data_IF_136212060319
#
_entry.id   IF_136212060319
#
_cell.length_a   1.000
_cell.length_b   1.000
_cell.length_c   1.000
_cell.angle_alpha   90.00
_cell.angle_beta   90.00
_cell.angle_gamma   90.00
#
_symmetry.space_group_name_H-M   'P 1'
#
loop_
_entity.id
_entity.type
_entity.pdbx_description
1 polymer ?
#
# COMPACT_ATOMS: atom_id res chain seq x y z
N UNK A 1 11.99 18.53 1.18
CA UNK A 1 11.12 20.14 0.37
C UNK A 1 10.44 19.72 -1.13
N UNK A 2 10.84 18.75 -1.67
CA UNK A 2 10.08 18.15 -2.92
C UNK A 2 8.84 16.84 -2.99
N UNK A 3 8.77 16.72 -1.76
CA UNK A 3 7.46 15.77 -1.37
C UNK A 3 6.88 17.08 -0.50
N UNK A 4 6.60 17.70 -0.42
CA UNK A 4 5.29 18.68 0.59
C UNK A 4 4.47 18.63 -0.46
N UNK A 5 3.59 17.53 0.48
CA UNK A 5 2.01 17.00 -0.05
C UNK A 5 2.58 16.84 -1.65
N UNK A 6 2.62 15.47 -1.36
CA UNK A 6 1.73 14.39 -1.02
C UNK A 6 0.36 14.89 -0.58
N UNK A 7 -0.49 15.48 -1.78
CA UNK A 7 -1.51 15.16 -2.24
C UNK A 7 -2.49 14.96 -1.21
N UNK A 8 -3.14 14.75 -0.58
CA UNK A 8 -3.98 15.78 -0.55
C UNK A 8 -5.22 15.62 -1.83
N UNK A 9 -4.59 14.94 -2.71
CA UNK A 9 -5.19 14.06 -3.99
C UNK A 9 -4.49 12.66 -3.55
N UNK A 10 -4.13 12.31 -2.52
CA UNK A 10 -5.48 11.03 -2.31
C UNK A 10 -6.71 12.17 -1.45
N UNK A 11 -7.10 12.96 -1.79
CA UNK A 11 -8.70 13.50 -2.09
C UNK A 11 -8.67 12.42 -3.05
N UNK A 12 -9.01 10.82 -2.63
CA UNK A 12 -9.95 9.62 -2.86
C UNK A 12 -9.69 8.66 -1.86
N UNK A 13 -10.23 9.29 -0.76
CA UNK A 13 -11.78 8.87 -1.10
C UNK A 13 -12.53 10.12 -1.59
N UNK A 14 -12.22 10.97 -2.16
CA UNK A 14 -12.35 12.16 -2.42
C UNK A 14 -12.48 12.97 -3.75
N UNK A 15 -12.06 12.64 -5.46
CA UNK A 15 -12.45 13.54 -6.58
C UNK A 15 -11.88 13.17 -7.10
N UNK A 16 -12.62 13.05 -8.35
CA UNK A 16 -12.30 12.45 -9.88
C UNK A 16 -11.23 13.10 -10.51
N UNK A 17 -10.63 12.69 -11.32
CA UNK A 17 -10.16 13.44 -12.30
C UNK A 17 -9.23 12.30 -13.42
N UNK A 18 -10.52 11.39 -13.37
CA UNK A 18 -9.89 10.83 -15.15
C UNK A 18 -10.36 11.68 -15.99
N UNK A 19 -9.69 12.34 -16.76
CA UNK A 19 -10.06 13.19 -18.37
C UNK A 19 -9.21 13.88 -18.49
N UNK A 20 -8.14 13.13 -19.13
CA UNK A 20 -7.84 13.29 -20.63
C UNK A 20 -6.31 12.59 -20.66
N UNK A 21 -6.18 11.90 -21.79
CA UNK A 21 -4.61 11.53 -22.56
C UNK A 21 -3.94 12.65 -22.11
N UNK A 22 -2.65 12.50 -21.71
CA UNK A 22 -1.97 13.61 -21.89
C UNK A 22 -0.73 12.91 -22.51
N UNK A 23 -0.31 12.84 -23.25
CA UNK A 23 0.96 12.61 -24.41
C UNK A 23 1.93 12.86 -24.38
N UNK A 24 3.15 11.67 -24.27
CA UNK A 24 4.50 11.60 -24.00
C UNK A 24 4.91 13.17 -24.18
N UNK A 25 5.68 13.56 -23.76
CA UNK A 25 7.01 14.38 -23.37
C UNK A 25 7.92 13.66 -22.91
N UNK A 26 8.75 12.45 -23.54
CA UNK A 26 9.99 11.83 -23.08
C UNK A 26 11.11 13.16 -23.47
N UNK A 27 11.86 13.68 -22.34
CA UNK A 27 12.88 13.92 -22.14
C UNK A 27 13.96 13.08 -22.58
N UNK A 28 14.79 12.19 -23.38
CA UNK A 28 15.54 11.84 -23.54
C UNK A 28 17.02 11.93 -22.61
N UNK A 29 17.34 11.25 -21.29
CA UNK A 29 18.57 10.74 -20.90
C UNK A 29 18.81 9.70 -20.68
N UNK A 30 19.37 9.05 -21.21
CA UNK A 30 19.96 7.82 -21.99
C UNK A 30 19.82 6.37 -20.83
N UNK A 31 19.63 5.57 -21.34
CA UNK A 31 20.09 4.30 -20.52
C UNK A 31 19.55 3.71 -19.64
N UNK A 32 18.26 3.54 -19.09
CA UNK A 32 17.65 2.53 -18.34
C UNK A 32 16.68 2.10 -19.17
N UNK A 33 16.68 0.45 -19.98
CA UNK A 33 15.32 0.15 -20.93
C UNK A 33 14.52 -0.28 -19.55
N UNK A 34 13.24 -0.02 -19.85
CA UNK A 34 12.00 -0.69 -18.93
C UNK A 34 11.82 -1.70 -19.00
N UNK A 35 11.96 -2.71 -18.15
CA UNK A 35 11.00 -4.26 -18.02
C UNK A 35 9.77 -4.17 -18.38
N UNK A 36 9.08 -3.35 -19.49
CA UNK A 36 8.13 -4.37 -20.14
C UNK A 36 8.88 -5.57 -20.91
N UNK A 37 7.21 -6.56 -20.33
CA UNK A 37 7.71 -7.94 -20.95
C UNK A 37 7.92 -9.02 -19.83
N UNK A 38 6.60 -9.33 -18.84
CA UNK A 38 6.50 -10.43 -17.93
C UNK A 38 4.53 -10.28 -17.87
N UNK A 39 4.57 -9.44 -17.00
CA UNK A 39 2.49 -9.87 -17.44
C UNK A 39 1.77 -10.58 -18.53
N UNK A 40 2.66 -9.87 -19.78
CA UNK A 40 1.79 -10.30 -20.80
C UNK A 40 2.44 -11.97 -21.77
N UNK A 41 2.98 -12.63 -20.91
CA UNK A 41 3.84 -13.92 -21.04
C UNK A 41 3.29 -14.78 -20.21
N UNK A 42 2.80 -14.77 -19.26
CA UNK A 42 2.12 -15.91 -17.81
C UNK A 42 0.44 -16.10 -18.66
N UNK A 43 0.36 -17.23 -19.59
CA UNK A 43 -0.88 -17.34 -19.76
C UNK A 43 -1.81 -18.19 -18.25
N UNK A 44 -2.29 -17.45 -17.44
CA UNK A 44 -3.22 -17.81 -16.89
C UNK A 44 -4.34 -18.59 -17.67
N UNK A 45 -4.96 -19.93 -17.06
CA UNK A 45 -5.89 -20.55 -17.53
C UNK A 45 -7.36 -19.99 -17.38
N UNK A 46 -7.98 -19.85 -18.32
CA UNK A 46 -9.75 -19.66 -18.19
C UNK A 46 -10.40 -21.17 -17.69
N UNK A 47 -10.79 -20.72 -16.33
CA UNK A 47 -11.24 -21.70 -15.43
C UNK A 47 -9.93 -22.41 -14.43
N UNK A 48 -10.28 -22.23 -13.46
CA UNK A 48 -9.20 -22.47 -12.45
C UNK A 48 -9.84 -22.34 -10.58
N UNK A 49 -10.26 -21.42 -10.69
CA UNK A 49 -11.23 -21.54 -8.90
C UNK A 49 -12.51 -22.52 -8.84
N UNK A 50 -12.32 -23.50 -7.78
CA UNK A 50 -13.27 -24.16 -7.00
C UNK A 50 -14.43 -23.20 -6.68
N UNK A 51 -15.23 -24.11 -6.15
CA UNK A 51 -16.70 -23.34 -6.13
C UNK A 51 -16.44 -22.80 -4.71
N UNK A 52 -15.75 -23.15 -3.70
CA UNK A 52 -15.61 -22.68 -2.81
C UNK A 52 -14.38 -21.35 -2.49
N UNK A 53 -13.76 -21.19 -3.14
CA UNK A 53 -12.63 -20.30 -4.16
C UNK A 53 -14.13 -18.80 -4.61
N UNK A 54 -14.21 -19.31 -5.30
CA UNK A 54 -15.31 -18.57 -5.93
C UNK A 54 -16.59 -17.90 -4.95
N UNK A 55 -17.11 -18.27 -3.73
CA UNK A 55 -17.48 -17.92 -3.02
C UNK A 55 -17.20 -17.38 -2.05
N UNK A 56 -15.80 -17.80 -1.41
CA UNK A 56 -14.71 -16.49 -0.59
C UNK A 56 -14.82 -15.12 -1.33
N UNK A 57 -14.48 -15.48 -2.44
CA UNK A 57 -14.03 -13.73 -3.67
C UNK A 57 -15.20 -13.21 -3.94
N UNK A 58 -16.60 -13.83 -3.62
CA UNK A 58 -17.64 -13.34 -3.53
C UNK A 58 -18.04 -12.65 -2.65
N UNK A 59 -17.53 -12.87 -1.29
CA UNK A 59 -17.99 -12.62 0.04
C UNK A 59 -16.77 -11.26 0.39
N UNK A 60 -15.86 -11.09 -0.09
CA UNK A 60 -14.73 -10.18 -0.14
C UNK A 60 -15.38 -9.06 -0.55
N UNK A 61 -15.91 -9.17 -2.33
CA UNK A 61 -16.31 -8.07 -2.72
C UNK A 61 -17.78 -7.59 -2.47
N UNK A 62 -18.55 -8.16 -1.73
CA UNK A 62 -19.75 -7.87 -1.96
C UNK A 62 -20.22 -6.63 -0.88
N UNK A 63 -19.35 -6.39 0.15
CA UNK A 63 -19.50 -5.24 0.82
C UNK A 63 -19.21 -3.62 -0.16
N UNK A 64 -18.50 -3.84 -1.00
CA UNK A 64 -18.56 -2.79 -1.59
C UNK A 64 -19.76 -2.35 -2.64
N UNK A 65 -20.91 -3.11 -2.34
CA UNK A 65 -22.45 -2.95 -3.01
C UNK A 65 -23.41 -2.35 -2.20
N UNK A 66 -22.80 -2.68 -0.66
CA UNK A 66 -23.49 -1.82 0.20
C UNK A 66 -23.05 -0.59 0.49
N UNK A 67 -24.02 0.46 0.44
CA UNK A 67 -23.51 1.33 0.82
C UNK A 67 -23.81 2.59 2.23
N UNK A 68 -23.32 2.73 2.93
CA UNK A 68 -23.64 4.09 4.28
C UNK A 68 -23.68 4.98 3.37
N UNK A 69 -24.86 5.66 2.67
CA UNK A 69 -25.18 6.76 2.49
C UNK A 69 -24.96 8.29 3.26
N UNK A 70 -25.04 7.63 4.64
CA UNK A 70 -24.64 9.12 5.72
C UNK A 70 -23.28 9.18 5.82
N UNK A 71 -22.41 7.74 5.88
CA UNK A 71 -20.89 8.00 5.40
C UNK A 71 -20.10 8.88 4.76
N UNK A 72 -20.64 8.42 3.07
CA UNK A 72 -20.68 9.26 2.38
C UNK A 72 -20.51 10.58 2.27
N UNK A 73 -22.02 10.71 2.41
CA UNK A 73 -22.49 12.52 2.90
C UNK A 73 -21.11 13.10 3.74
N UNK A 74 -20.75 12.57 4.83
CA UNK A 74 -19.52 12.64 5.52
C UNK A 74 -18.20 12.49 5.37
N UNK A 75 -17.75 12.03 4.27
CA UNK A 75 -16.59 11.98 4.42
C UNK A 75 -16.46 13.19 2.71
N UNK A 76 -17.50 13.22 1.84
CA UNK A 76 -17.61 14.62 1.09
C UNK A 76 -17.25 15.67 1.45
N UNK A 77 -17.82 15.84 2.77
CA UNK A 77 -17.81 17.32 3.52
C UNK A 77 -15.95 17.24 4.32
N UNK A 78 -15.55 16.26 4.61
CA UNK A 78 -14.50 15.95 5.17
C UNK A 78 -13.24 16.64 3.92
N UNK A 79 -13.69 15.70 2.74
CA UNK A 79 -12.67 16.47 1.67
C UNK A 79 -12.75 17.65 1.25
N UNK A 80 -13.83 18.07 1.22
CA UNK A 80 -13.95 19.42 0.90
C UNK A 80 -13.66 20.65 1.94
N UNK A 81 -13.68 20.20 2.98
CA UNK A 81 -12.87 20.78 4.41
C UNK A 81 -11.22 21.10 4.00
N UNK A 82 -10.15 19.86 3.45
CA UNK A 82 -8.77 19.60 3.10
C UNK A 82 -8.74 20.16 1.82
N UNK A 83 -9.65 20.36 1.17
CA UNK A 83 -9.34 20.77 -0.26
C UNK A 83 -9.26 22.27 -0.30
N UNK A 84 -10.36 23.01 0.93
CA UNK A 84 -10.10 24.64 0.82
C UNK A 84 -9.15 25.40 1.80
N UNK A 85 -8.29 24.02 3.03
CA UNK A 85 -6.81 24.18 3.24
C UNK A 85 -5.95 24.20 2.58
N UNK A 86 -5.84 23.64 1.81
CA UNK A 86 -4.54 23.14 0.62
C UNK A 86 -4.67 24.41 -0.12
N UNK A 87 -5.40 25.31 -0.61
CA UNK A 87 -5.34 26.49 -1.70
C UNK A 87 -4.77 26.01 -3.00
N UNK A 88 -4.68 25.01 -3.32
CA UNK A 88 -3.52 24.43 -4.76
C UNK A 88 -4.53 23.27 -5.28
N UNK A 89 -5.92 23.19 -5.22
CA UNK A 89 -6.85 22.29 -5.75
C UNK A 89 -7.91 22.81 -7.11
N UNK A 90 -7.86 22.34 -7.83
CA UNK A 90 -9.09 22.47 -8.58
C UNK A 90 -10.48 22.28 -7.93
N UNK A 91 -11.31 22.85 -8.65
CA UNK A 91 -12.61 23.04 -8.32
C UNK A 91 -13.27 21.51 -7.56
N UNK A 92 -13.43 21.68 -6.15
CA UNK A 92 -13.99 20.20 -5.88
C UNK A 92 -15.31 19.80 -6.09
N UNK A 93 -15.45 18.87 -6.81
CA UNK A 93 -16.83 18.02 -7.42
C UNK A 93 -17.46 17.78 -6.15
N UNK A 94 -18.27 18.41 -5.28
CA UNK A 94 -18.90 17.67 -4.29
C UNK A 94 -20.02 16.58 -5.02
N UNK A 95 -20.23 16.32 -5.95
CA UNK A 95 -20.81 14.73 -6.50
C UNK A 95 -19.72 13.66 -6.59
N UNK A 96 -18.60 13.79 -6.16
CA UNK A 96 -17.82 12.40 -6.81
C UNK A 96 -17.77 11.36 -5.69
N UNK A 97 -17.83 11.26 -4.09
CA UNK A 97 -17.97 9.91 -4.10
C UNK A 97 -19.46 9.42 -4.51
N UNK A 98 -20.50 9.92 -4.79
CA UNK A 98 -22.25 9.44 -5.85
C UNK A 98 -21.59 9.08 -6.85
N UNK A 99 -20.21 9.75 -7.78
CA UNK A 99 -20.39 9.11 -8.75
C UNK A 99 -19.42 7.61 -9.07
N UNK A 100 -18.61 7.55 -7.74
CA UNK A 100 -17.67 6.73 -7.32
C UNK A 100 -18.92 5.39 -6.95
N UNK A 101 -19.38 5.82 -6.08
CA UNK A 101 -20.44 4.20 -5.61
C UNK A 101 -21.00 3.92 -6.94
N UNK A 102 -21.81 4.95 -7.98
CA UNK A 102 -22.52 4.32 -8.49
C UNK A 102 -21.10 3.56 -10.06
N UNK A 103 -20.20 4.10 -10.13
CA UNK A 103 -18.98 3.27 -10.81
C UNK A 103 -18.21 2.07 -10.14
N UNK A 104 -18.31 1.93 -8.98
CA UNK A 104 -17.60 1.19 -8.26
C UNK A 104 -19.16 -0.31 -8.14
N UNK A 105 -20.15 0.03 -7.98
CA UNK A 105 -21.44 -0.82 -8.23
C UNK A 105 -21.11 -1.39 -9.44
N UNK A 106 -21.01 -0.75 -10.31
CA UNK A 106 -20.87 -1.23 -11.70
C UNK A 106 -19.41 -1.95 -11.73
N UNK A 107 -18.13 -1.83 -11.70
CA UNK A 107 -17.06 -2.67 -11.50
C UNK A 107 -17.40 -3.62 -10.97
N UNK A 108 -17.80 -3.65 -9.23
CA UNK A 108 -17.67 -4.71 -8.33
C UNK A 108 -18.25 -5.93 -9.12
N UNK A 109 -19.95 -5.77 -9.99
CA UNK A 109 -20.61 -6.21 -10.21
C UNK A 109 -19.93 -7.16 -11.48
N UNK A 110 -19.12 -6.42 -12.09
CA UNK A 110 -18.69 -7.13 -13.44
C UNK A 110 -17.12 -7.91 -12.42
N UNK A 111 -16.47 -8.02 -11.63
CA UNK A 111 -15.30 -8.65 -10.59
C UNK A 111 -16.24 -10.17 -10.05
N UNK A 112 -17.82 -9.66 -10.14
CA UNK A 112 -18.27 -11.26 -9.25
C UNK A 112 -18.80 -11.59 -10.60
N UNK A 113 -19.27 -11.08 -12.06
CA UNK A 113 -19.35 -11.99 -13.09
C UNK A 113 -18.41 -12.31 -13.26
N UNK A 114 -17.30 -12.47 -13.42
CA UNK A 114 -15.70 -12.84 -13.39
C UNK A 114 -15.50 -14.16 -12.76
N UNK A 115 -15.65 -13.37 -11.73
CA UNK A 115 -15.13 -14.41 -10.63
C UNK A 115 -16.47 -15.81 -11.06
N UNK A 116 -17.47 -15.56 -11.28
CA UNK A 116 -19.12 -16.84 -11.38
C UNK A 116 -18.53 -17.32 -12.67
N UNK A 117 -17.77 -16.77 -14.07
CA UNK A 117 -17.23 -17.27 -15.20
C UNK A 117 -16.05 -17.90 -15.25
N UNK A 118 -15.66 -17.54 -14.14
CA UNK A 118 -14.52 -18.54 -13.58
C UNK A 118 -13.16 -17.76 -14.67
N UNK A 119 -13.41 -16.44 -14.40
CA UNK A 119 -12.32 -15.75 -15.22
C UNK A 119 -11.32 -14.85 -14.75
N UNK A 120 -10.22 -15.86 -13.92
CA UNK A 120 -9.21 -14.66 -12.87
C UNK A 120 -8.66 -13.60 -13.37
N UNK A 121 -8.05 -14.46 -14.80
CA UNK A 121 -7.38 -13.27 -15.00
C UNK A 121 -8.24 -11.44 -15.37
N UNK A 122 -9.19 -11.76 -15.96
CA UNK A 122 -10.73 -10.81 -16.60
C UNK A 122 -10.82 -10.15 -15.24
N UNK A 123 -10.59 -10.70 -13.71
CA UNK A 123 -10.69 -10.23 -12.46
C UNK A 123 -9.59 -9.12 -12.37
N UNK A 124 -8.44 -9.71 -12.47
CA UNK A 124 -6.83 -9.27 -11.84
C UNK A 124 -6.89 -8.00 -12.84
N UNK A 125 -6.97 -7.94 -14.12
CA UNK A 125 -7.05 -7.11 -15.29
C UNK A 125 -7.96 -5.71 -14.76
N UNK A 126 -9.38 -6.26 -14.62
CA UNK A 126 -10.16 -5.41 -13.80
C UNK A 126 -10.09 -4.76 -12.53
N UNK A 127 -9.34 -5.03 -11.49
CA UNK A 127 -9.01 -5.13 -10.58
C UNK A 127 -7.56 -4.03 -10.45
N UNK A 128 -6.94 -4.30 -10.80
CA UNK A 128 -5.72 -3.56 -11.23
C UNK A 128 -5.88 -1.84 -12.21
N UNK A 129 -6.66 -1.79 -13.28
CA UNK A 129 -7.55 -0.82 -13.84
C UNK A 129 -8.34 -0.35 -12.95
N UNK A 130 -9.16 -0.81 -12.16
CA UNK A 130 -10.24 0.51 -11.55
C UNK A 130 -9.81 0.40 -9.63
N UNK A 131 -8.73 -0.21 -9.39
CA UNK A 131 -8.12 -0.42 -7.90
C UNK A 131 -8.56 1.18 -7.13
N UNK A 132 -8.22 2.30 -7.71
CA UNK A 132 -7.97 3.81 -7.44
C UNK A 132 -9.70 4.07 -6.83
N UNK A 133 -10.33 3.84 -7.64
CA UNK A 133 -12.07 3.64 -7.05
C UNK A 133 -12.35 2.54 -5.89
N UNK A 134 -11.76 1.51 -5.99
CA UNK A 134 -12.58 0.83 -5.28
C UNK A 134 -11.93 1.12 -3.82
N UNK A 135 -10.04 1.52 -3.75
CA UNK A 135 -9.93 2.00 -2.65
C UNK A 135 -10.11 3.22 -2.26
N UNK A 136 -10.78 4.52 -3.20
CA UNK A 136 -11.53 5.42 -2.49
C UNK A 136 -13.48 5.64 -2.32
N UNK A 137 -13.81 3.94 -2.38
CA UNK A 137 -14.58 3.97 -1.97
C UNK A 137 -15.39 3.92 -0.74
N UNK A 138 -16.60 4.45 0.46
CA UNK A 138 -16.57 4.84 1.22
C UNK A 138 -17.15 3.79 2.05
N UNK A 139 -17.21 2.37 1.18
CA UNK A 139 -16.81 0.93 1.96
C UNK A 139 -15.52 0.09 2.19
N UNK A 140 -14.33 1.10 1.85
CA UNK A 140 -12.90 0.53 1.60
C UNK A 140 -12.98 0.53 3.19
N UNK A 141 -13.14 0.01 4.46
CA UNK A 141 -12.75 0.04 5.37
C UNK A 141 -11.57 -0.97 5.77
N UNK A 142 -10.67 -0.59 6.82
CA UNK A 142 -9.50 -1.40 7.17
C UNK A 142 -9.35 -2.90 6.69
N UNK A 143 -10.72 -3.01 7.63
CA UNK A 143 -10.89 -4.46 7.60
C UNK A 143 -11.46 -5.24 5.94
N UNK A 144 -12.50 -4.16 5.07
CA UNK A 144 -12.87 -4.74 3.78
C UNK A 144 -11.47 -4.77 2.96
N UNK A 145 -10.38 -3.61 3.16
CA UNK A 145 -9.27 -3.74 2.52
C UNK A 145 -8.07 -4.98 2.68
N UNK A 146 -8.09 -4.91 4.15
CA UNK A 146 -7.30 -6.67 3.89
C UNK A 146 -7.83 -7.37 3.74
N UNK A 147 -9.06 -7.87 3.64
CA UNK A 147 -9.96 -8.91 2.88
C UNK A 147 -9.93 -9.00 1.21
N UNK A 148 -9.78 -7.95 0.89
CA UNK A 148 -9.57 -7.41 -0.87
C UNK A 148 -7.92 -7.68 -1.11
N UNK A 149 -7.06 -7.47 -0.25
CA UNK A 149 -5.84 -8.20 -0.34
C UNK A 149 -5.38 -9.25 0.04
N UNK A 150 -5.80 -9.99 1.03
CA UNK A 150 -6.15 -11.28 0.50
C UNK A 150 -6.44 -11.97 -0.57
N UNK A 151 -7.71 -11.50 -0.77
CA UNK A 151 -7.91 -12.22 -1.88
C UNK A 151 -7.47 -11.73 -3.29
N UNK A 152 -6.87 -11.04 -2.88
CA UNK A 152 -5.93 -10.54 -4.89
C UNK A 152 -4.87 -11.21 -4.43
N UNK A 153 -4.27 -10.89 -3.38
CA UNK A 153 -2.94 -11.31 -3.39
C UNK A 153 -2.89 -13.25 -3.63
N UNK A 154 -3.88 -13.84 -3.12
CA UNK A 154 -4.51 -15.73 -3.17
C UNK A 154 -4.31 -15.72 -4.46
N UNK A 155 -4.90 -15.08 -5.90
CA UNK A 155 -4.91 -14.94 -6.92
C UNK A 155 -3.40 -14.85 -7.65
N UNK A 156 -2.81 -14.19 -6.92
CA UNK A 156 -1.27 -13.66 -7.77
C UNK A 156 -0.47 -14.90 -6.90
N UNK A 157 -0.48 -15.41 -5.99
CA UNK A 157 0.19 -16.58 -5.38
C UNK A 157 -0.42 -17.49 -5.98
N UNK A 158 -1.61 -18.19 -6.51
CA UNK A 158 -2.12 -19.16 -7.42
C UNK A 158 -1.17 -19.27 -8.97
N UNK A 159 -1.37 -18.00 -9.25
CA UNK A 159 -1.27 -17.84 -10.76
C UNK A 159 0.19 -17.42 -11.11
N UNK A 160 0.99 -16.52 -10.42
CA UNK A 160 2.45 -15.97 -10.98
C UNK A 160 3.26 -16.01 -9.81
N UNK A 161 2.92 -16.46 -8.96
CA UNK A 161 4.32 -16.84 -7.85
C UNK A 161 5.15 -17.84 -8.37
N UNK A 162 4.51 -19.11 -8.52
CA UNK A 162 5.21 -20.37 -8.76
C UNK A 162 6.18 -19.62 -10.40
N UNK A 163 5.98 -18.62 -11.51
CA UNK A 163 6.61 -18.39 -12.21
C UNK A 163 7.47 -17.64 -12.00
N UNK A 164 7.12 -16.91 -11.04
CA UNK A 164 7.52 -14.95 -10.87
C UNK A 164 7.44 -14.70 -9.74
N UNK A 165 8.55 -14.83 -8.69
CA UNK A 165 8.39 -14.78 -7.20
C UNK A 165 8.87 -13.06 -6.95
N UNK A 166 9.60 -12.66 -7.73
CA UNK A 166 9.70 -10.89 -8.15
C UNK A 166 8.22 -10.25 -8.33
N UNK A 167 7.66 -10.93 -9.31
CA UNK A 167 6.67 -9.84 -9.53
C UNK A 167 5.35 -9.97 -8.54
N UNK A 168 5.29 -10.98 -7.94
CA UNK A 168 4.84 -11.12 -6.84
C UNK A 168 4.73 -10.55 -5.80
N UNK A 169 5.99 -10.36 -5.36
CA UNK A 169 6.56 -9.39 -4.40
C UNK A 169 6.18 -7.77 -5.03
N UNK A 170 6.25 -7.76 -6.10
CA UNK A 170 6.00 -6.72 -6.63
C UNK A 170 4.70 -5.80 -6.19
N UNK A 171 3.71 -6.46 -6.39
CA UNK A 171 2.03 -6.86 -6.36
C UNK A 171 1.92 -7.06 -4.46
N UNK A 172 2.78 -7.62 -3.74
CA UNK A 172 2.91 -7.40 -2.26
C UNK A 172 2.65 -6.04 -2.15
N UNK A 173 4.14 -5.76 -2.55
CA UNK A 173 4.27 -4.18 -1.83
C UNK A 173 3.35 -2.95 -2.46
N UNK A 174 2.58 -3.03 -3.61
CA UNK A 174 1.98 -2.16 -4.56
C UNK A 174 0.42 -2.22 -3.30
N UNK A 175 0.09 -3.23 -2.79
CA UNK A 175 -1.15 -3.24 -2.25
C UNK A 175 -0.74 -3.18 -0.98
N UNK A 176 0.23 -3.05 -0.22
CA UNK A 176 0.52 -2.87 1.42
C UNK A 176 1.02 -0.83 1.10
N UNK A 177 1.27 -0.62 -0.04
CA UNK A 177 1.26 1.12 -0.19
C UNK A 177 -0.32 1.85 -0.05
N UNK A 178 -1.11 1.34 -0.39
CA UNK A 178 -2.55 1.42 -0.54
C UNK A 178 -3.07 1.69 1.08
N UNK A 179 -2.59 0.34 1.78
CA UNK A 179 -2.82 0.54 3.27
C UNK A 179 -1.79 1.43 3.84
N UNK A 180 -0.65 1.68 3.75
CA UNK A 180 0.27 2.59 4.02
C UNK A 180 -0.56 4.08 3.92
N UNK A 181 -1.08 4.64 2.74
CA UNK A 181 -1.54 5.46 2.56
C UNK A 181 -2.98 5.44 3.22
N UNK A 182 -3.55 4.44 3.57
CA UNK A 182 -5.18 4.94 4.39
C UNK A 182 -4.51 4.79 5.41
N UNK A 183 -3.76 3.95 6.29
CA UNK A 183 -3.92 4.00 7.80
C UNK A 183 -3.07 5.72 8.15
N UNK A 184 -1.90 5.91 7.26
CA UNK A 184 -1.55 7.48 7.13
C UNK A 184 -2.79 8.12 7.26
N UNK A 185 -3.95 8.55 6.35
CA UNK A 185 -4.67 9.52 6.01
C UNK A 185 -5.38 9.14 7.66
N UNK A 186 -5.59 8.29 7.78
CA UNK A 186 -6.90 7.80 9.36
C UNK A 186 -5.88 8.21 10.63
N UNK A 187 -4.60 8.51 11.05
CA UNK A 187 -4.03 9.13 12.06
C UNK A 187 -3.91 10.38 11.98
N UNK A 188 -3.72 11.29 10.36
CA UNK A 188 -3.40 12.50 10.27
C UNK A 188 -4.92 13.26 10.78
N UNK A 189 -6.41 12.69 10.27
CA UNK A 189 -7.55 13.21 10.61
C UNK A 189 -7.84 12.60 11.95
N UNK A 190 -7.71 11.48 12.35
CA UNK A 190 -8.03 11.10 13.50
C UNK A 190 -7.29 11.10 15.01
N UNK A 191 -6.49 12.16 14.69
CA UNK A 191 -5.11 12.81 15.82
C UNK A 191 -4.59 11.32 16.82
N UNK A 192 -4.63 9.89 16.01
CA UNK A 192 -3.99 8.74 16.96
C UNK A 192 -3.08 8.06 15.91
N UNK A 193 -2.18 7.42 16.99
CA UNK A 193 -0.88 6.29 16.37
C UNK A 193 -1.78 5.01 15.88
N UNK A 194 -1.96 4.88 14.67
CA UNK A 194 -2.36 3.54 14.44
C UNK A 194 -1.64 2.32 14.62
N UNK A 195 -2.12 1.51 15.19
CA UNK A 195 -1.53 0.14 15.73
C UNK A 195 -1.04 -0.51 15.09
N UNK A 196 -1.46 -0.79 13.49
CA UNK A 196 -1.42 -1.83 12.26
C UNK A 196 0.27 -1.14 12.00
N UNK A 197 0.71 0.68 11.62
CA UNK A 197 1.67 1.27 11.05
C UNK A 197 2.91 0.42 11.32
N UNK A 198 3.64 0.10 12.15
CA UNK A 198 4.72 -0.52 12.62
C UNK A 198 4.61 -2.02 11.72
N UNK A 199 3.15 -3.17 11.96
CA UNK A 199 3.13 -4.16 11.16
C UNK A 199 3.23 -4.09 9.89
N UNK A 200 2.72 -3.07 9.26
CA UNK A 200 2.52 -2.90 7.77
C UNK A 200 3.91 -2.06 6.78
N UNK A 201 4.47 -1.68 7.77
CA UNK A 201 5.65 -0.71 7.03
C UNK A 201 6.68 -1.91 7.64
N UNK A 202 6.76 -3.01 8.10
CA UNK A 202 7.84 -4.17 8.46
C UNK A 202 7.80 -4.78 7.02
N UNK A 203 6.25 -5.17 6.93
CA UNK A 203 5.96 -5.87 5.48
C UNK A 203 6.19 -5.28 4.48
N UNK A 204 6.63 -4.11 4.78
CA UNK A 204 6.92 -3.01 3.04
C UNK A 204 8.08 -3.27 3.15
N UNK A 205 9.19 -3.15 4.21
CA UNK A 205 10.82 -3.46 4.12
C UNK A 205 10.67 -4.49 3.97
N UNK A 206 10.14 -5.81 4.31
CA UNK A 206 10.95 -7.13 3.61
C UNK A 206 10.21 -7.19 2.10
N UNK A 207 9.46 -6.64 1.92
CA UNK A 207 9.06 -6.62 0.00
C UNK A 207 10.25 -6.04 -0.40
N UNK A 208 10.72 -4.65 -0.22
CA UNK A 208 11.87 -4.28 -1.23
C UNK A 208 12.99 -4.46 -0.70
N UNK A 209 13.16 -5.25 0.26
CA UNK A 209 14.97 -6.10 0.58
C UNK A 209 14.36 -7.10 -0.38
N UNK A 210 13.37 -8.07 -0.24
CA UNK A 210 13.34 -9.27 -1.54
C UNK A 210 13.36 -8.42 -3.05
N UNK A 211 13.09 -7.07 -3.20
CA UNK A 211 13.21 -6.75 -4.42
C UNK A 211 14.78 -5.72 -4.86
N UNK A 212 15.36 -5.90 -3.74
CA UNK A 212 16.47 -5.54 -3.90
C UNK A 212 16.39 -3.50 -3.83
N UNK A 213 15.51 -3.24 -3.30
CA UNK A 213 14.74 -1.73 -3.56
C UNK A 213 15.17 -1.40 -2.06
N UNK A 214 16.96 -1.09 -1.48
CA UNK A 214 17.28 -1.11 -0.24
C UNK A 214 17.01 0.64 0.12
N UNK A 215 17.01 1.24 -0.78
CA UNK A 215 16.83 2.38 -0.47
C UNK A 215 15.34 2.77 0.02
N UNK A 216 14.51 2.31 -0.57
CA UNK A 216 13.15 2.01 0.19
C UNK A 216 13.12 1.48 1.24
N UNK A 217 13.16 0.09 1.35
CA UNK A 217 13.55 -0.75 2.74
C UNK A 217 14.26 0.45 3.84
N UNK A 218 14.98 0.66 3.07
CA UNK A 218 15.99 1.37 4.52
C UNK A 218 15.61 2.96 4.75
N UNK A 219 14.57 3.75 3.95
CA UNK A 219 14.01 4.97 4.41
C UNK A 219 12.63 4.69 5.57
N UNK A 220 11.55 3.39 4.73
CA UNK A 220 10.74 2.99 5.38
C UNK A 220 11.11 2.31 6.96
N UNK A 221 12.19 1.62 7.35
CA UNK A 221 13.04 1.01 8.28
C UNK A 221 13.36 2.24 9.61
N UNK A 222 13.81 3.36 8.83
CA UNK A 222 14.14 4.52 9.86
C UNK A 222 12.70 4.90 10.09
N UNK A 223 12.11 5.37 9.13
CA UNK A 223 10.72 5.60 9.95
C UNK A 223 10.05 4.78 10.92
N UNK A 224 10.11 3.34 11.16
CA UNK A 224 9.68 2.62 11.88
C UNK A 224 10.81 2.89 13.51
N UNK A 225 11.95 3.18 13.58
CA UNK A 225 13.36 3.69 13.84
C UNK A 225 12.31 5.14 14.95
N UNK A 226 12.46 6.01 14.24
CA UNK A 226 11.80 7.23 14.51
C UNK A 226 10.46 7.02 14.97
N UNK A 227 9.83 6.24 14.94
CA UNK A 227 8.40 5.88 15.32
C UNK A 227 8.31 5.53 16.92
N UNK A 228 9.10 4.46 16.80
CA UNK A 228 9.46 3.85 18.32
C UNK A 228 10.21 4.89 19.22
N UNK A 229 10.95 5.80 18.23
CA UNK A 229 11.56 6.87 19.54
C UNK A 229 10.83 7.66 20.18
N UNK A 230 9.90 8.04 19.72
CA UNK A 230 8.57 9.14 19.62
C UNK A 230 7.59 8.33 20.29
N UNK A 231 7.06 7.51 20.41
CA UNK A 231 5.89 6.68 21.06
C UNK A 231 6.35 5.91 22.32
N UNK A 232 7.37 5.61 22.31
CA UNK A 232 7.72 4.64 23.10
C UNK A 232 8.38 5.37 24.80
N UNK A 233 8.13 5.25 25.91
CA UNK A 233 8.06 5.83 26.97
C UNK A 233 10.16 5.72 26.80
N UNK A 234 10.82 4.79 26.46
CA UNK A 234 11.95 4.50 26.92
C UNK A 234 12.76 4.73 25.25
N UNK A 235 12.09 4.95 24.29
CA UNK A 235 12.56 5.68 23.17
C UNK A 235 13.76 5.05 23.02
N UNK A 236 14.60 5.47 22.40
CA UNK A 236 15.77 5.00 21.71
C UNK A 236 16.49 3.67 22.91
N UNK A 237 16.44 4.04 24.66
CA UNK A 237 16.83 2.97 25.08
C UNK A 237 15.68 1.37 25.15
N UNK A 238 14.72 1.86 24.55
CA UNK A 238 13.85 0.29 24.41
C UNK A 238 14.48 -0.55 24.01
N UNK A 239 14.04 -2.28 24.22
CA UNK A 239 14.64 -3.27 23.56
C UNK A 239 13.95 -3.59 21.96
N UNK A 240 12.91 -2.79 21.56
CA UNK A 240 12.01 -2.70 20.28
C UNK A 240 13.01 -1.61 19.34
N UNK A 241 12.84 -0.84 19.91
CA UNK A 241 14.37 -0.04 19.05
C UNK A 241 15.55 -0.55 18.84
N UNK A 242 16.08 -1.16 19.59
CA UNK A 242 17.36 -2.05 19.12
C UNK A 242 17.19 -2.95 18.35
N UNK A 243 16.37 -3.69 18.36
CA UNK A 243 15.91 -4.89 17.30
C UNK A 243 15.61 -4.20 15.96
N UNK A 244 14.66 -3.13 15.69
CA UNK A 244 14.64 -2.09 14.30
C UNK A 244 15.70 -1.65 14.20
N UNK A 245 16.64 -0.97 15.25
CA UNK A 245 18.00 -0.54 14.93
C UNK A 245 19.17 -1.61 14.04
N UNK A 246 19.05 -3.33 14.57
CA UNK A 246 19.84 -3.98 14.42
C UNK A 246 19.49 -4.58 12.48
N UNK A 247 17.94 -4.46 12.42
CA UNK A 247 17.50 -4.43 11.01
C UNK A 247 17.81 -3.17 9.92
N UNK A 248 18.10 -1.94 10.15
CA UNK A 248 18.27 -0.91 9.71
C UNK A 248 19.88 -0.99 9.20
N UNK A 249 21.01 -1.59 10.79
CA UNK A 249 21.77 -1.99 10.03
C UNK A 249 22.17 -2.71 9.21
N UNK A 250 21.41 -4.00 9.22
CA UNK A 250 21.72 -5.10 8.29
C UNK A 250 21.55 -4.59 6.94
N UNK A 251 20.13 -3.63 6.61
CA UNK A 251 19.84 -3.28 5.06
C UNK A 251 20.91 -2.10 4.54
N UNK A 252 21.38 -1.52 5.63
CA UNK A 252 22.96 -0.72 5.73
C UNK A 252 23.65 -1.73 4.87
N UNK A 253 24.04 -2.54 5.51
CA UNK A 253 24.97 -3.10 4.96
C UNK A 253 24.58 -4.38 3.91
N UNK A 254 23.57 -5.01 3.64
CA UNK A 254 23.10 -5.01 2.34
C UNK A 254 23.09 -4.05 0.46
N UNK A 255 22.97 -2.71 1.37
CA UNK A 255 23.12 -2.07 0.35
C UNK A 255 24.97 -1.49 0.31
N UNK A 256 25.86 -2.01 1.04
CA UNK A 256 26.98 -1.89 0.75
C UNK A 256 27.72 -0.45 1.34
N UNK A 257 26.60 0.25 2.04
CA UNK A 257 26.51 1.50 3.06
C UNK A 257 27.27 0.95 4.74
N UNK A 258 28.42 1.35 4.69
CA UNK A 258 29.44 0.26 5.89
C UNK A 258 29.79 2.19 6.29
N UNK A 259 29.53 2.80 6.32
CA UNK A 259 29.27 4.01 6.74
C UNK A 259 27.90 4.11 7.74
N UNK A 260 26.93 3.85 7.83
CA UNK A 260 25.69 3.90 7.90
C UNK A 260 25.71 2.73 9.10
N UNK A 261 25.94 1.77 8.21
CA UNK A 261 26.00 0.41 8.99
C UNK A 261 26.92 0.38 10.76
N UNK A 262 28.11 0.73 10.25
CA UNK A 262 29.12 1.28 11.64
C UNK A 262 28.17 2.38 12.51
N UNK A 263 27.47 3.34 12.03
CA UNK A 263 26.79 4.18 12.76
C UNK A 263 25.43 3.47 14.14
N UNK A 264 24.92 2.68 12.85
CA UNK A 264 23.96 1.72 13.72
C UNK A 264 24.38 1.03 14.56
N UNK A 265 25.75 0.75 14.34
CA UNK A 265 26.08 -0.46 15.46
C UNK A 265 27.07 0.21 16.71
N UNK A 266 27.36 1.70 16.54
CA UNK A 266 27.54 2.71 17.36
C UNK A 266 26.82 3.07 18.36
N UNK A 267 25.20 3.17 17.85
CA UNK A 267 24.36 3.35 18.50
C UNK A 267 23.63 2.20 19.09
N UNK A 268 23.45 1.00 18.73
CA UNK A 268 23.40 -0.35 19.39
C UNK A 268 23.90 -0.72 20.92
N UNK A 269 25.21 -0.02 20.92
CA UNK A 269 26.44 -0.46 22.14
C UNK A 269 25.93 0.53 22.88
N UNK A 270 24.78 1.71 22.54
CA UNK A 270 24.47 2.90 23.70
C UNK A 270 23.19 2.16 24.39
N UNK A 271 22.47 1.12 23.79
CA UNK A 271 21.07 0.84 23.97
C UNK A 271 21.56 -0.41 24.87
N UNK A 272 20.60 -0.02 26.28
CA UNK A 272 20.66 -1.03 27.57
C UNK A 272 20.58 -2.50 26.90
N UNK A 273 19.60 -2.66 26.51
CA UNK A 273 18.83 -4.52 26.62
C UNK A 273 19.97 -4.71 25.05
N UNK A 274 20.44 -4.22 24.38
CA UNK A 274 21.46 -4.49 23.36
C UNK A 274 22.85 -4.83 23.83
N UNK A 275 23.38 -3.63 24.54
CA UNK A 275 24.49 -3.86 25.50
C UNK A 275 24.73 -5.33 26.24
N UNK A 276 23.39 -5.70 27.25
CA UNK A 276 23.96 -7.06 27.40
C UNK A 276 23.69 -7.99 26.66
N UNK A 277 22.95 -7.97 25.76
CA UNK A 277 22.84 -9.23 24.93
C UNK A 277 24.50 -9.45 24.74
N UNK A 278 24.95 -8.43 23.77
CA UNK A 278 26.56 -8.65 23.36
C UNK A 278 27.42 -8.77 24.60
N UNK A 279 26.90 -8.69 25.65
CA UNK A 279 27.94 -9.10 26.79
C UNK A 279 27.95 -10.44 26.98
N UNK A 280 26.79 -11.43 26.79
CA UNK A 280 26.60 -12.56 27.73
C UNK A 280 27.20 -13.49 26.01
N UNK A 281 27.02 -13.13 24.71
CA UNK A 281 28.16 -13.79 23.81
C UNK A 281 29.19 -13.41 23.27
#
# INVERSE_FOLDING_TARGET
MEMKYLLILFGLCLMACNRQSVKQEEKTDSNITPNERLEESIEIPDGSLTKGEQDSLIEVLSPYLEVDTAYAKRSNKNAELISKVLDDMEEFDENYQQQNILHVDSVIKQCINHVQSNEPKRLLDLFDKEKMSIYSHPSNTIEHEKDLHYMILSLYDKYYRPSNERFFAEKLAELYEFSLIHITGLELFGGYSHPDYIPLVKVLVDCYDKLNDYDRAIELQKQICERIEQEEPEGKASENYGYELIELATLYLANKDTIHTDSCTQELRKNPYMEKLLKEH
#
